data_IF_625092795919
#
_entry.id   IF_625092795919
#
_cell.length_a   1.000
_cell.length_b   1.000
_cell.length_c   1.000
_cell.angle_alpha   90.00
_cell.angle_beta   90.00
_cell.angle_gamma   90.00
#
_symmetry.space_group_name_H-M   'P 1'
#
loop_
_entity.id
_entity.type
_entity.pdbx_description
1 polymer ?
#
# COMPACT_ATOMS: atom_id res chain seq x y z
N UNK A 1 -11.56 0.08 -2.48
CA UNK A 1 -10.58 0.95 -3.10
C UNK A 1 -10.43 1.60 -1.61
N UNK A 2 -9.43 1.53 -1.08
CA UNK A 2 -8.67 1.92 0.22
C UNK A 2 -7.82 3.43 -0.16
N UNK A 3 -8.88 4.84 0.00
CA UNK A 3 -8.16 6.15 -0.01
C UNK A 3 -8.43 5.94 1.37
N UNK A 4 -7.12 5.63 2.11
CA UNK A 4 -7.08 6.34 3.62
C UNK A 4 -5.33 6.53 3.24
N UNK A 5 -5.14 7.98 3.33
CA UNK A 5 -4.81 8.82 4.41
C UNK A 5 -3.24 7.68 4.94
N UNK A 6 -2.28 8.30 4.12
CA UNK A 6 -0.88 8.52 4.44
C UNK A 6 -0.12 10.03 5.03
N UNK A 7 -1.13 11.20 5.71
CA UNK A 7 -1.14 12.70 6.09
C UNK A 7 -0.05 12.69 6.99
N UNK A 8 1.11 12.09 6.39
CA UNK A 8 2.42 11.96 7.04
C UNK A 8 3.87 12.61 6.49
N UNK A 9 3.57 12.14 5.08
CA UNK A 9 4.75 12.93 4.40
C UNK A 9 4.22 13.67 3.28
N UNK A 10 4.44 14.91 3.53
CA UNK A 10 4.57 16.15 2.84
C UNK A 10 4.61 16.35 1.21
N UNK A 11 5.04 15.22 0.69
CA UNK A 11 5.27 14.89 -0.85
C UNK A 11 4.37 13.53 -1.12
N UNK A 12 2.92 14.02 -1.97
CA UNK A 12 1.90 12.94 -2.80
C UNK A 12 2.23 12.02 -2.55
N UNK A 13 2.33 10.76 -1.30
CA UNK A 13 1.90 9.71 -1.64
C UNK A 13 1.71 8.89 -2.94
N UNK A 14 2.06 8.37 -3.89
CA UNK A 14 1.91 7.68 -4.94
C UNK A 14 1.50 6.37 -4.30
N UNK A 15 0.42 5.50 -4.90
CA UNK A 15 -0.04 3.92 -4.70
C UNK A 15 -0.04 3.43 -6.33
N UNK A 16 0.05 2.69 -6.52
CA UNK A 16 -0.13 1.65 -7.94
C UNK A 16 -0.55 0.35 -7.43
N UNK A 17 -1.54 -0.08 -7.82
CA UNK A 17 -1.66 -1.35 -7.66
C UNK A 17 -1.16 -2.16 -9.01
N UNK A 18 -0.38 -3.39 -9.08
CA UNK A 18 0.71 -3.42 -9.89
C UNK A 18 -0.06 -5.13 -10.31
N UNK A 19 -1.12 -6.01 -9.56
CA UNK A 19 -1.08 -7.11 -9.80
C UNK A 19 -2.30 -6.72 -9.05
N UNK A 20 -3.88 -7.77 -9.41
CA UNK A 20 -4.71 -7.94 -8.83
C UNK A 20 -4.80 -9.33 -9.48
N UNK A 21 -5.17 -10.01 -8.38
CA UNK A 21 -5.44 -12.04 -9.05
C UNK A 21 -6.81 -12.30 -8.12
N UNK A 22 -7.75 -13.16 -8.83
CA UNK A 22 -8.76 -13.56 -8.16
C UNK A 22 -8.47 -14.60 -8.48
N UNK A 23 -7.92 -15.44 -7.59
CA UNK A 23 -7.75 -16.69 -7.13
C UNK A 23 -8.81 -17.59 -7.60
N UNK A 24 -9.95 -17.82 -6.58
CA UNK A 24 -11.21 -18.08 -5.99
C UNK A 24 -11.84 -17.52 -5.54
N UNK A 25 -13.49 -17.30 -5.61
CA UNK A 25 -14.58 -16.47 -5.18
C UNK A 25 -13.77 -15.97 -3.50
N UNK A 26 -13.52 -16.39 -2.67
CA UNK A 26 -12.57 -16.02 -1.33
C UNK A 26 -11.22 -15.62 -1.36
N UNK A 27 -10.52 -15.87 -2.56
CA UNK A 27 -9.24 -15.55 -2.31
C UNK A 27 -9.03 -14.95 -3.19
N UNK A 28 -8.35 -13.37 -2.56
CA UNK A 28 -8.18 -12.59 -3.67
C UNK A 28 -6.66 -11.37 -3.15
N UNK A 29 -5.53 -11.66 -4.39
CA UNK A 29 -4.47 -11.49 -4.17
C UNK A 29 -4.53 -9.93 -4.58
N UNK A 30 -3.41 -9.43 -4.25
CA UNK A 30 -3.24 -8.37 -4.58
C UNK A 30 -1.51 -7.74 -4.01
N UNK A 31 -0.93 -7.29 -5.58
CA UNK A 31 0.22 -6.54 -5.15
C UNK A 31 0.01 -5.08 -4.94
N UNK A 32 1.04 -4.19 -4.17
CA UNK A 32 0.33 -2.78 -4.28
C UNK A 32 2.27 -2.24 -4.28
N UNK A 33 2.45 -1.03 -4.78
CA UNK A 33 4.02 -0.57 -4.67
C UNK A 33 3.14 1.00 -4.34
N UNK A 34 4.10 1.55 -3.04
CA UNK A 34 3.83 2.93 -2.80
C UNK A 34 5.26 3.22 -2.67
N UNK A 35 5.32 4.45 -3.20
CA UNK A 35 6.36 5.60 -3.39
C UNK A 35 5.96 7.05 -3.38
N UNK A 36 6.85 8.06 -2.74
CA UNK A 36 8.09 7.83 -2.39
C UNK A 36 8.25 7.46 -0.82
N UNK A 37 8.48 6.06 -0.57
CA UNK A 37 8.36 5.64 0.64
C UNK A 37 10.08 6.48 1.57
N UNK A 38 10.01 7.24 2.66
CA UNK A 38 11.29 7.66 3.68
C UNK A 38 11.82 6.45 4.53
N UNK A 39 12.84 6.42 4.57
CA UNK A 39 13.73 5.54 4.91
C UNK A 39 13.38 5.06 6.44
N UNK A 40 12.34 4.03 6.98
CA UNK A 40 12.21 3.63 8.02
C UNK A 40 10.45 3.67 8.07
N UNK A 41 9.84 4.37 7.22
CA UNK A 41 8.46 4.71 6.82
C UNK A 41 7.53 2.97 6.32
N UNK A 42 8.39 2.29 5.36
CA UNK A 42 8.08 1.16 5.16
C UNK A 42 7.85 0.08 6.48
N UNK A 43 8.47 0.16 7.56
CA UNK A 43 8.55 -0.72 8.52
C UNK A 43 7.68 -0.32 9.42
N UNK A 44 7.07 1.00 9.73
CA UNK A 44 6.11 1.51 10.35
C UNK A 44 4.52 1.44 9.93
N UNK A 45 4.69 1.26 8.47
CA UNK A 45 3.35 0.57 7.59
C UNK A 45 3.07 -0.70 8.00
N UNK A 46 4.16 -1.70 8.04
CA UNK A 46 4.32 -3.11 7.69
C UNK A 46 3.82 -3.35 9.61
N UNK A 47 4.19 -2.94 10.08
CA UNK A 47 3.86 -3.31 11.86
C UNK A 47 3.11 -2.31 12.57
N UNK A 48 1.68 -1.17 11.42
CA UNK A 48 0.65 -1.19 12.67
C UNK A 48 -0.50 -2.44 13.23
N UNK A 49 -0.58 -2.96 14.11
CA UNK A 49 -0.94 -3.64 14.66
C UNK A 49 -2.61 -3.46 14.83
#
# INVERSE_FOLDING_TARGET
MVREEVVGSTRTLQWRCVESRIDSNRLYYGRFILCPLMKGQADTIVTIP
#
